data_IF_747796495889
#
_entry.id   IF_747796495889
#
_cell.length_a   1.000
_cell.length_b   1.000
_cell.length_c   1.000
_cell.angle_alpha   90.00
_cell.angle_beta   90.00
_cell.angle_gamma   90.00
#
_symmetry.space_group_name_H-M   'P 1'
#
loop_
_entity.id
_entity.type
_entity.pdbx_description
1 polymer ?
#
# COMPACT_ATOMS: atom_id res chain seq x y z
N UNK A 1 35.11 4.13 -0.08
CA UNK A 1 34.37 3.02 0.38
C UNK A 1 33.41 3.10 -0.22
N UNK A 2 33.18 2.41 -1.15
CA UNK A 2 31.30 2.71 -1.57
C UNK A 2 31.03 1.12 -1.09
N UNK A 3 29.67 1.54 0.04
CA UNK A 3 28.54 0.51 0.00
C UNK A 3 28.09 0.37 -1.22
N UNK A 4 28.00 -0.15 -1.87
CA UNK A 4 27.15 -0.20 -2.77
C UNK A 4 25.80 -0.58 -2.19
N UNK A 5 24.95 0.02 -1.61
CA UNK A 5 23.34 -0.32 -1.54
C UNK A 5 23.07 -1.31 -2.19
N UNK A 6 22.97 -2.44 -1.89
CA UNK A 6 22.09 -3.91 -2.54
C UNK A 6 20.77 -2.90 -3.18
N UNK A 7 20.45 -2.99 -4.34
CA UNK A 7 19.73 -2.19 -4.56
C UNK A 7 18.42 -3.44 -4.09
N UNK A 8 17.28 -2.49 -3.30
CA UNK A 8 16.21 -3.42 -2.80
C UNK A 8 15.37 -3.74 -4.27
N UNK A 9 15.43 -4.96 -4.35
CA UNK A 9 14.69 -5.17 -5.75
C UNK A 9 13.70 -6.25 -5.07
N UNK A 10 12.06 -5.69 -4.21
CA UNK A 10 11.85 -6.52 -4.61
C UNK A 10 9.91 -5.73 -4.26
N UNK A 11 8.88 -6.22 -4.66
CA UNK A 11 7.36 -5.52 -4.78
C UNK A 11 7.50 -5.08 -3.81
N UNK A 12 7.03 -3.39 -3.83
CA UNK A 12 6.02 -2.87 -2.66
C UNK A 12 4.64 -2.79 -2.54
N UNK A 13 3.85 -3.15 -2.02
CA UNK A 13 2.34 -2.87 -2.63
C UNK A 13 1.80 -1.52 -1.15
N UNK A 14 1.02 -0.86 -1.93
CA UNK A 14 0.45 0.24 -1.09
C UNK A 14 -0.65 -0.02 -1.35
N UNK A 15 -1.55 -0.37 -0.14
CA UNK A 15 -2.88 -0.78 0.14
C UNK A 15 -3.66 0.27 0.87
N UNK A 16 -3.93 1.83 -0.17
CA UNK A 16 -4.46 2.84 0.30
C UNK A 16 -6.11 2.71 0.56
N UNK A 17 -6.59 3.14 1.66
CA UNK A 17 -7.93 2.79 2.54
C UNK A 17 -8.27 4.56 3.14
N UNK A 18 -9.60 4.07 4.09
CA UNK A 18 -10.30 5.16 4.70
C UNK A 18 -11.61 4.11 5.42
N UNK A 19 -12.46 4.69 5.47
CA UNK A 19 -13.82 4.50 5.93
C UNK A 19 -13.99 3.05 5.08
N UNK A 20 -14.14 2.28 6.21
CA UNK A 20 -14.65 0.53 5.86
C UNK A 20 -13.23 -0.10 5.49
N UNK A 21 -12.10 0.60 5.81
CA UNK A 21 -10.87 -0.12 4.95
C UNK A 21 -10.57 -1.17 6.08
N UNK A 22 -10.56 -1.09 7.14
CA UNK A 22 -10.04 -2.48 8.00
C UNK A 22 -10.46 -3.72 8.05
N UNK A 23 -11.92 -3.66 7.39
CA UNK A 23 -12.13 -5.25 6.51
C UNK A 23 -11.09 -5.83 5.73
N UNK A 24 -11.22 -4.60 4.88
CA UNK A 24 -10.53 -5.22 3.82
C UNK A 24 -8.99 -5.28 4.14
N UNK A 25 -8.54 -4.30 4.74
CA UNK A 25 -6.87 -4.99 5.49
C UNK A 25 -6.99 -6.69 6.02
N UNK A 26 -7.83 -6.45 7.25
CA UNK A 26 -7.90 -7.76 7.64
C UNK A 26 -8.27 -8.88 6.64
N UNK A 27 -9.08 -9.05 5.51
CA UNK A 27 -9.35 -9.90 4.76
C UNK A 27 -8.17 -10.29 3.60
N UNK A 28 -7.74 -9.35 3.22
CA UNK A 28 -6.63 -9.16 2.34
C UNK A 28 -5.43 -9.68 3.24
N UNK A 29 -5.14 -9.44 4.55
CA UNK A 29 -3.55 -10.11 5.18
C UNK A 29 -4.18 -11.68 5.90
N UNK A 30 -5.15 -11.55 5.79
CA UNK A 30 -5.55 -13.12 6.27
C UNK A 30 -5.33 -14.52 5.14
N UNK A 31 -5.28 -14.48 3.96
CA UNK A 31 -4.91 -14.72 2.79
C UNK A 31 -3.04 -14.78 2.36
N UNK A 32 -2.50 -13.72 2.78
CA UNK A 32 -1.22 -13.56 2.50
C UNK A 32 -0.16 -14.13 3.62
N UNK A 33 0.62 -15.06 2.72
CA UNK A 33 1.46 -16.02 3.24
C UNK A 33 2.66 -14.99 3.99
N UNK A 34 3.70 -15.34 4.95
CA UNK A 34 4.76 -14.19 5.31
C UNK A 34 5.81 -14.23 4.55
N UNK A 35 5.90 -15.41 4.13
CA UNK A 35 7.20 -15.46 3.47
C UNK A 35 7.30 -14.90 1.90
N UNK A 36 6.31 -14.38 1.43
CA UNK A 36 5.97 -14.09 -0.24
C UNK A 36 7.35 -13.29 -0.85
N UNK A 37 7.94 -12.71 -0.40
CA UNK A 37 9.23 -11.76 -0.67
C UNK A 37 8.12 -9.96 -1.20
N UNK A 38 7.48 -9.91 -0.37
CA UNK A 38 6.53 -8.55 -0.93
C UNK A 38 6.45 -7.50 0.52
N UNK A 39 6.60 -6.58 0.29
CA UNK A 39 6.94 -5.63 1.73
C UNK A 39 4.82 -4.86 1.22
N UNK A 40 4.31 -4.89 2.63
CA UNK A 40 2.84 -4.62 2.21
C UNK A 40 2.92 -2.81 2.97
N UNK A 41 2.80 -2.03 2.51
CA UNK A 41 2.18 -0.60 3.26
C UNK A 41 1.03 0.23 3.46
N UNK A 42 0.14 -0.05 4.63
CA UNK A 42 -1.22 0.28 4.84
C UNK A 42 -0.96 1.45 4.79
N UNK A 43 -1.57 2.23 3.67
CA UNK A 43 -1.82 3.60 4.20
C UNK A 43 -3.05 4.46 4.22
N UNK A 44 -3.22 4.65 5.33
CA UNK A 44 -5.38 4.87 5.81
C UNK A 44 -5.23 6.17 6.30
N UNK A 45 -6.73 6.36 5.65
CA UNK A 45 -6.34 8.27 6.29
C UNK A 45 -6.92 8.09 7.88
N UNK A 46 -6.41 8.65 8.71
CA UNK A 46 -6.92 8.97 10.42
C UNK A 46 -7.65 10.00 10.83
N UNK A 47 -9.03 9.80 10.90
CA UNK A 47 -9.60 11.39 11.32
C UNK A 47 -9.94 11.35 12.68
N UNK A 48 -10.63 10.37 13.07
CA UNK A 48 -11.41 10.66 14.43
C UNK A 48 -10.82 9.85 15.83
N UNK A 49 -10.49 8.56 15.63
CA UNK A 49 -9.64 7.82 16.45
C UNK A 49 -8.35 6.74 15.78
N UNK A 50 -7.13 7.09 16.43
CA UNK A 50 -6.46 6.30 15.88
C UNK A 50 -6.76 4.81 15.72
N UNK A 51 -7.42 4.48 14.73
CA UNK A 51 -7.44 2.72 15.01
C UNK A 51 -5.86 2.34 14.86
N UNK A 52 -5.86 1.53 16.19
CA UNK A 52 -4.16 1.55 16.36
C UNK A 52 -3.99 0.13 15.29
N UNK A 53 -4.07 0.07 14.35
CA UNK A 53 -4.19 -0.95 13.29
C UNK A 53 -2.73 -1.83 13.59
N UNK A 54 -1.84 -1.38 13.78
CA UNK A 54 -0.57 -2.09 14.26
C UNK A 54 -0.74 -3.19 15.37
N UNK A 55 -1.80 -2.28 16.09
CA UNK A 55 -1.72 -3.55 17.19
C UNK A 55 -3.38 -4.63 16.63
N UNK A 56 -3.87 -3.94 15.94
CA UNK A 56 -5.22 -4.89 15.48
C UNK A 56 -4.81 -6.03 14.43
N UNK A 57 -4.29 -5.50 13.20
CA UNK A 57 -3.73 -6.55 12.12
C UNK A 57 -2.63 -7.73 12.75
N UNK A 58 -2.09 -7.41 13.58
CA UNK A 58 -1.33 -8.82 14.07
C UNK A 58 -1.68 -9.91 14.19
N UNK A 59 -3.39 -10.29 14.42
CA UNK A 59 -4.48 -11.44 14.66
C UNK A 59 -4.20 -11.70 13.49
N UNK A 60 -3.99 -11.18 12.09
CA UNK A 60 -4.69 -11.26 11.19
C UNK A 60 -3.60 -11.48 9.62
N UNK A 61 -2.40 -11.99 10.60
CA UNK A 61 -1.05 -12.15 9.25
C UNK A 61 -0.21 -12.87 10.53
N UNK A 62 0.48 -13.70 9.70
CA UNK A 62 2.04 -13.99 10.58
C UNK A 62 3.33 -13.29 9.89
N UNK A 63 3.07 -12.07 9.06
CA UNK A 63 4.10 -10.76 9.47
C UNK A 63 4.39 -9.88 9.73
N UNK A 64 5.20 -9.73 10.81
CA UNK A 64 5.65 -8.46 11.28
C UNK A 64 4.68 -7.25 10.74
N UNK A 65 3.76 -6.43 11.77
CA UNK A 65 3.17 -5.43 11.94
C UNK A 65 3.59 -4.13 12.33
N UNK A 66 4.35 -2.94 11.72
CA UNK A 66 5.09 -2.21 12.58
C UNK A 66 4.82 -0.69 11.86
N UNK A 67 4.40 -0.04 12.92
CA UNK A 67 4.39 1.07 13.17
C UNK A 67 5.24 2.12 12.27
N UNK A 68 5.37 2.67 11.01
CA UNK A 68 6.66 3.59 10.25
C UNK A 68 6.65 4.14 11.08
N UNK A 69 8.28 4.53 11.28
CA UNK A 69 8.97 5.63 12.05
C UNK A 69 9.96 6.38 10.98
N UNK A 70 10.36 7.24 11.25
CA UNK A 70 11.98 8.19 10.20
C UNK A 70 13.27 7.18 10.10
N UNK A 71 12.99 7.50 9.00
CA UNK A 71 14.30 6.31 8.64
C UNK A 71 14.55 4.82 8.26
N UNK A 72 12.98 4.45 8.52
CA UNK A 72 12.92 3.04 9.11
C UNK A 72 12.81 2.29 7.24
N UNK A 73 13.78 1.05 8.09
CA UNK A 73 14.03 0.68 6.40
C UNK A 73 12.81 -0.39 6.12
N UNK A 74 12.39 -0.47 4.73
CA UNK A 74 11.26 -1.04 3.91
C UNK A 74 12.46 -2.58 3.74
N UNK A 75 11.50 -3.33 4.05
CA UNK A 75 11.98 -5.30 4.05
C UNK A 75 11.09 -5.48 3.11
N UNK A 76 10.96 -6.67 2.70
CA UNK A 76 10.10 -7.69 2.71
C UNK A 76 9.55 -8.83 3.73
N UNK A 77 8.23 -9.19 3.29
CA UNK A 77 7.52 -9.97 4.11
C UNK A 77 7.18 -9.14 5.88
N UNK A 78 6.83 -8.15 5.75
CA UNK A 78 6.71 -7.32 6.85
C UNK A 78 5.61 -6.41 6.13
N UNK A 79 4.24 -6.13 7.20
CA UNK A 79 3.54 -4.80 6.93
C UNK A 79 4.02 -3.62 7.37
N UNK A 80 3.91 -2.35 6.73
CA UNK A 80 4.16 -1.55 7.78
C UNK A 80 2.58 -0.66 7.82
N UNK A 81 2.37 0.40 8.50
CA UNK A 81 1.37 1.05 8.70
C UNK A 81 1.90 2.60 8.79
N UNK A 82 0.92 3.53 8.15
CA UNK A 82 1.28 4.94 8.21
C UNK A 82 1.27 5.66 9.70
N UNK A 83 1.67 5.88 9.88
CA UNK A 83 1.65 7.04 11.53
C UNK A 83 0.36 8.45 11.15
N UNK A 84 -0.44 8.53 12.22
CA UNK A 84 -1.21 9.79 12.15
C UNK A 84 -0.58 10.77 11.45
N UNK A 85 -0.91 11.99 11.03
CA UNK A 85 -0.66 13.34 10.64
C UNK A 85 0.35 13.56 9.61
N UNK A 86 1.08 12.36 9.21
CA UNK A 86 1.73 12.48 8.57
C UNK A 86 1.63 12.05 6.83
N UNK A 87 2.91 12.72 5.77
CA UNK A 87 3.00 12.40 4.69
C UNK A 87 3.86 11.28 4.80
N UNK A 88 3.83 9.95 3.68
CA UNK A 88 4.66 9.13 3.71
C UNK A 88 5.26 9.07 2.65
N UNK A 89 6.81 9.19 2.15
CA UNK A 89 7.72 9.45 1.35
C UNK A 89 8.48 8.05 0.96
N UNK A 90 9.63 7.60 0.07
CA UNK A 90 10.69 6.44 0.37
C UNK A 90 11.66 7.20 -0.21
N UNK A 91 12.96 6.90 0.15
CA UNK A 91 14.32 7.74 0.12
C UNK A 91 15.18 6.58 0.20
N UNK A 92 16.16 5.90 -0.48
CA UNK A 92 17.04 5.43 -0.21
C UNK A 92 16.82 3.92 0.01
N UNK A 93 14.85 3.14 0.03
CA UNK A 93 14.88 2.50 0.16
C UNK A 93 14.03 2.35 1.86
N UNK A 94 14.12 3.79 2.30
CA UNK A 94 13.56 4.08 3.82
C UNK A 94 12.46 4.90 3.75
N UNK A 95 11.49 4.53 4.81
CA UNK A 95 10.76 5.42 4.91
C UNK A 95 10.79 6.83 5.69
N UNK A 96 10.46 7.93 5.02
CA UNK A 96 10.53 9.59 5.26
C UNK A 96 9.27 9.73 5.83
N UNK A 97 9.70 10.76 6.88
CA UNK A 97 7.91 11.21 7.33
C UNK A 97 8.24 12.70 7.11
N UNK A 98 7.38 13.30 6.63
CA UNK A 98 6.59 14.76 6.55
C UNK A 98 5.28 15.17 7.34
N UNK A 99 5.72 16.47 7.77
CA UNK A 99 3.93 17.57 7.66
C UNK A 99 3.15 17.01 6.80
N UNK A 100 2.16 16.97 7.24
CA UNK A 100 0.72 16.72 6.13
C UNK A 100 0.67 18.11 5.29
N UNK A 101 1.36 17.99 3.75
CA UNK A 101 0.85 18.86 2.97
C UNK A 101 0.09 19.43 2.35
N UNK A 102 -1.24 18.65 2.42
CA UNK A 102 -2.86 19.84 2.97
C UNK A 102 -3.42 19.23 4.20
N UNK A 103 -3.12 20.39 4.63
CA UNK A 103 -3.46 20.61 6.42
C UNK A 103 -5.25 20.56 6.87
N UNK A 104 -5.86 21.36 5.53
CA UNK A 104 -7.45 21.47 5.31
C UNK A 104 -7.85 20.72 4.17
N UNK A 105 -9.16 20.24 4.47
CA UNK A 105 -10.06 18.94 3.80
C UNK A 105 -9.55 17.71 4.10
N UNK A 106 -10.03 16.87 2.91
CA UNK A 106 -9.59 15.98 2.53
C UNK A 106 -8.17 15.54 2.62
N UNK A 107 -7.15 14.90 3.31
CA UNK A 107 -5.78 14.83 3.14
C UNK A 107 -5.04 13.53 1.75
N UNK A 108 -4.57 13.89 1.01
CA UNK A 108 -3.77 13.15 -0.13
C UNK A 108 -2.98 12.51 0.06
N UNK A 109 -2.88 11.73 1.34
CA UNK A 109 -1.71 10.93 1.47
C UNK A 109 -1.43 9.63 0.91
N UNK A 110 -2.43 9.20 0.58
CA UNK A 110 -2.44 7.98 -0.61
C UNK A 110 -1.69 8.07 -1.53
N UNK A 111 -1.23 9.60 -2.55
CA UNK A 111 -1.26 10.29 -3.81
C UNK A 111 -0.28 10.25 -3.29
N UNK A 112 0.22 11.54 -2.09
CA UNK A 112 1.47 11.20 -2.04
C UNK A 112 2.52 10.22 -1.51
N UNK A 113 2.08 9.10 -0.93
CA UNK A 113 3.10 8.13 -1.02
C UNK A 113 2.90 7.23 -2.32
N UNK A 114 1.93 7.06 -3.11
CA UNK A 114 2.05 6.46 -4.90
C UNK A 114 3.15 7.13 -5.47
N UNK A 115 3.14 8.62 -5.78
CA UNK A 115 4.20 9.47 -6.41
C UNK A 115 5.48 9.24 -5.47
N UNK A 116 5.35 8.64 -4.48
CA UNK A 116 7.12 8.97 -3.91
C UNK A 116 7.54 7.66 -4.09
N UNK A 117 6.86 6.33 -4.10
CA UNK A 117 7.01 5.30 -4.72
C UNK A 117 7.63 5.21 -6.05
N UNK A 118 6.21 5.41 -7.10
CA UNK A 118 6.53 6.11 -8.18
C UNK A 118 8.38 6.13 -8.96
N UNK A 119 8.92 7.47 -7.70
CA UNK A 119 9.68 8.37 -8.13
C UNK A 119 11.23 7.63 -7.10
N UNK A 120 10.86 6.79 -6.44
CA UNK A 120 12.23 6.54 -5.80
C UNK A 120 12.10 4.87 -5.74
N UNK A 121 11.55 4.18 -5.88
CA UNK A 121 11.27 2.62 -5.96
C UNK A 121 11.56 2.11 -6.70
N UNK A 122 12.67 1.05 -7.69
CA UNK A 122 12.65 0.55 -8.71
C UNK A 122 12.43 -1.04 -8.61
N UNK A 123 11.84 -1.23 -7.33
CA UNK A 123 11.55 -2.59 -7.88
C UNK A 123 10.09 -2.91 -8.16
N UNK A 124 8.80 -3.81 -8.49
CA UNK A 124 7.46 -4.08 -8.73
C UNK A 124 7.00 -2.95 -7.85
N UNK A 125 5.95 -2.02 -8.24
CA UNK A 125 4.98 -1.58 -7.38
C UNK A 125 3.54 -2.19 -8.25
N UNK A 126 2.68 -1.95 -7.03
CA UNK A 126 1.63 -2.44 -6.93
C UNK A 126 0.82 -1.39 -6.16
N UNK A 127 -0.32 -0.83 -6.59
CA UNK A 127 -1.19 0.14 -6.05
C UNK A 127 -2.73 -0.51 -5.73
N UNK A 128 -2.88 -0.37 -4.71
CA UNK A 128 -4.32 -1.14 -4.17
C UNK A 128 -5.43 -0.10 -3.62
N UNK A 129 -6.45 -0.10 -4.13
CA UNK A 129 -7.30 1.46 -3.28
C UNK A 129 -8.85 0.17 -3.48
N UNK A 130 -8.67 0.40 -1.66
CA UNK A 130 -9.75 -0.33 -1.01
C UNK A 130 -10.56 1.28 -0.69
N UNK A 131 -12.08 0.25 0.25
CA UNK A 131 -12.81 1.11 0.87
C UNK A 131 -12.81 2.49 1.48
N UNK A 132 -13.22 3.20 0.75
CA UNK A 132 -13.21 4.63 1.92
C UNK A 132 -13.73 5.87 1.12
N UNK A 133 -13.99 6.96 1.50
CA UNK A 133 -14.54 7.81 1.27
C UNK A 133 -13.39 9.09 0.34
N UNK A 134 -14.08 9.92 -0.79
CA UNK A 134 -13.35 10.60 -1.38
C UNK A 134 -12.63 9.75 -2.70
N UNK A 135 -11.70 10.62 -3.35
CA UNK A 135 -11.11 10.16 -4.29
C UNK A 135 -9.31 9.81 -4.44
N UNK A 136 -8.52 9.80 -2.81
CA UNK A 136 -7.25 10.05 -2.90
C UNK A 136 -6.64 8.63 -3.29
N UNK A 137 -5.56 8.50 -3.90
CA UNK A 137 -4.76 7.26 -4.81
C UNK A 137 -4.88 8.08 -6.01
N UNK A 138 -6.04 8.33 -6.66
CA UNK A 138 -7.00 8.15 -7.96
C UNK A 138 -5.96 8.58 -8.82
N UNK A 139 -4.99 10.09 -8.19
CA UNK A 139 -4.59 10.75 -9.42
C UNK A 139 -3.47 10.43 -9.48
N UNK A 140 -2.77 9.63 -8.60
CA UNK A 140 -0.99 8.73 -8.74
C UNK A 140 -1.49 7.26 -9.60
N UNK A 141 -2.38 6.77 -9.71
CA UNK A 141 -2.70 4.77 -10.31
C UNK A 141 -1.84 5.71 -11.86
N UNK A 142 -2.47 6.13 -12.96
CA UNK A 142 -1.90 6.53 -14.24
C UNK A 142 0.01 6.54 -14.37
N UNK A 143 0.70 7.28 -12.98
CA UNK A 143 1.82 7.37 -12.94
C UNK A 143 2.28 5.80 -12.54
N UNK A 144 1.83 5.28 -11.58
CA UNK A 144 1.99 4.06 -11.71
C UNK A 144 2.46 2.83 -12.74
N UNK A 145 1.00 3.40 -13.23
CA UNK A 145 0.77 2.03 -14.41
C UNK A 145 1.79 3.00 -15.77
N UNK A 146 2.34 3.45 -16.07
CA UNK A 146 3.19 4.03 -16.62
C UNK A 146 4.84 4.12 -16.19
N UNK A 147 5.16 3.56 -15.20
CA UNK A 147 6.07 3.14 -14.73
C UNK A 147 6.39 1.36 -14.55
N UNK A 148 4.97 0.63 -14.79
CA UNK A 148 5.17 -0.94 -15.06
C UNK A 148 4.64 -1.28 -13.53
N UNK A 149 4.13 -0.98 -13.16
CA UNK A 149 3.56 -0.91 -11.64
C UNK A 149 1.90 -1.61 -11.99
N UNK A 150 1.35 -2.62 -11.54
CA UNK A 150 0.23 -2.99 -11.52
C UNK A 150 -1.11 -2.24 -10.53
N UNK A 151 -2.19 -2.07 -10.83
CA UNK A 151 -2.96 -0.93 -9.83
C UNK A 151 -4.25 -2.09 -9.47
N UNK A 152 -4.77 -1.69 -8.66
CA UNK A 152 -5.94 -2.74 -8.23
C UNK A 152 -6.87 -1.73 -7.62
N UNK A 153 -8.37 -1.82 -7.83
CA UNK A 153 -9.04 -1.55 -7.04
C UNK A 153 -10.18 -2.73 -6.28
N UNK A 154 -10.69 -2.01 -4.89
CA UNK A 154 -11.46 -3.13 -4.39
C UNK A 154 -12.86 -3.24 -5.28
N UNK A 155 -13.41 -4.57 -5.50
CA UNK A 155 -14.92 -4.57 -5.94
C UNK A 155 -15.99 -4.04 -4.93
N UNK A 156 -16.55 -2.57 -5.62
CA UNK A 156 -17.19 -1.82 -5.13
C UNK A 156 -18.28 -3.03 -4.23
N UNK A 157 -19.18 -3.88 -4.47
CA UNK A 157 -19.80 -5.03 -3.61
C UNK A 157 -19.26 -5.40 -2.69
N UNK A 158 -17.93 -5.30 -2.22
CA UNK A 158 -17.26 -5.83 -0.92
C UNK A 158 -16.78 -4.78 -0.22
N UNK A 159 -16.87 -3.27 -0.78
CA UNK A 159 -16.88 -2.38 -0.02
C UNK A 159 -17.70 -1.36 0.79
N UNK A 160 -17.43 -1.05 2.03
CA UNK A 160 -18.40 -0.80 2.92
C UNK A 160 -18.27 0.67 2.49
N UNK A 161 -17.34 1.58 2.01
CA UNK A 161 -17.63 2.65 1.68
C UNK A 161 -17.29 2.70 0.12
N UNK A 162 -17.78 2.67 -1.47
CA UNK A 162 -16.99 2.62 -2.27
C UNK A 162 -16.80 4.05 -2.91
N UNK A 163 -17.01 4.71 -2.48
CA UNK A 163 -16.11 5.86 -3.16
C UNK A 163 -14.94 6.36 -4.32
N UNK A 164 -13.74 5.76 -2.89
CA UNK A 164 -12.35 5.51 -3.18
C UNK A 164 -12.32 4.66 -4.35
N UNK A 165 -12.90 3.50 -4.42
CA UNK A 165 -12.63 2.36 -5.60
C UNK A 165 -13.23 2.95 -6.74
N UNK A 166 -14.49 3.38 -6.18
CA UNK A 166 -15.16 3.97 -7.63
C UNK A 166 -14.59 5.42 -8.06
N UNK A 167 -13.82 6.02 -7.33
CA UNK A 167 -12.99 7.09 -7.83
C UNK A 167 -11.29 6.51 -8.63
N UNK A 168 -10.46 5.32 -8.25
CA UNK A 168 -9.90 4.88 -8.84
C UNK A 168 -10.13 3.89 -10.35
N UNK A 169 -11.39 3.41 -9.93
CA UNK A 169 -12.16 2.78 -11.14
C UNK A 169 -12.24 3.92 -12.99
N UNK A 170 -12.87 5.04 -12.11
CA UNK A 170 -13.27 6.20 -12.61
C UNK A 170 -12.17 6.69 -13.76
N UNK A 171 -10.78 7.02 -12.76
CA UNK A 171 -9.20 7.19 -13.59
C UNK A 171 -8.84 6.60 -14.80
N UNK A 172 -9.62 5.58 -15.27
CA UNK A 172 -9.20 4.40 -16.63
C UNK A 172 -7.84 3.82 -16.39
N UNK A 173 -7.01 3.79 -14.88
CA UNK A 173 -6.02 3.51 -14.89
C UNK A 173 -5.89 2.65 -13.76
N UNK A 174 -7.22 1.63 -13.85
CA UNK A 174 -6.61 0.32 -13.07
C UNK A 174 -6.79 -0.93 -14.01
N UNK A 175 -5.88 -1.76 -13.66
CA UNK A 175 -5.60 -3.15 -13.99
C UNK A 175 -6.91 -4.20 -13.89
N UNK A 176 -7.01 -4.19 -12.48
CA UNK A 176 -8.10 -5.50 -11.86
C UNK A 176 -9.08 -4.78 -10.95
N UNK A 177 -10.11 -5.06 -10.68
CA UNK A 177 -11.05 -5.18 -9.70
C UNK A 177 -11.87 -5.97 -9.26
N UNK A 178 -11.25 -5.92 -7.66
CA UNK A 178 -10.70 -7.81 -6.94
C UNK A 178 -11.66 -7.64 -5.53
N UNK A 179 -12.38 -8.76 -5.19
CA UNK A 179 -12.50 -8.75 -3.90
C UNK A 179 -11.12 -8.64 -3.05
N UNK A 180 -11.05 -8.33 -1.62
CA UNK A 180 -9.66 -8.60 -1.18
C UNK A 180 -9.04 -9.62 -1.12
N UNK A 181 -10.17 -11.06 -0.93
CA UNK A 181 -9.55 -12.14 -0.88
C UNK A 181 -8.79 -12.53 -2.56
N UNK A 182 -9.36 -11.71 -3.27
CA UNK A 182 -8.51 -12.12 -4.84
C UNK A 182 -7.69 -11.14 -5.20
N UNK A 183 -7.71 -10.19 -4.60
CA UNK A 183 -6.18 -8.93 -4.43
C UNK A 183 -4.95 -9.71 -3.72
N UNK A 184 -5.10 -10.48 -2.53
CA UNK A 184 -4.32 -11.70 -2.18
C UNK A 184 -3.84 -12.44 -3.08
N UNK A 185 -4.87 -13.54 -3.90
CA UNK A 185 -3.87 -14.13 -4.92
C UNK A 185 -3.34 -13.32 -5.81
N UNK A 186 -3.66 -12.32 -6.45
CA UNK A 186 -3.11 -11.22 -7.01
C UNK A 186 -1.61 -11.02 -6.74
N UNK A 187 -1.61 -10.57 -5.60
CA UNK A 187 -0.48 -10.30 -4.92
C UNK A 187 0.73 -11.52 -4.62
N UNK A 188 -0.09 -12.54 -4.59
CA UNK A 188 0.78 -13.93 -4.39
C UNK A 188 1.48 -14.29 -5.72
N UNK A 189 0.53 -14.39 -6.80
CA UNK A 189 1.45 -14.28 -7.90
C UNK A 189 2.36 -13.78 -8.34
N UNK A 190 1.97 -11.79 -8.42
CA UNK A 190 3.01 -11.28 -8.14
C UNK A 190 4.50 -11.33 -7.69
N UNK A 191 4.42 -11.38 -6.43
CA UNK A 191 5.93 -12.21 -5.82
C UNK A 191 6.42 -13.20 -5.70
N UNK A 192 6.12 -14.34 -6.47
CA UNK A 192 5.95 -15.78 -6.76
C UNK A 192 7.20 -15.21 -8.36
N UNK A 193 6.55 -14.47 -9.35
CA UNK A 193 7.11 -14.30 -10.36
C UNK A 193 8.52 -13.17 -10.43
N UNK A 194 8.92 -12.52 -9.00
CA UNK A 194 9.59 -12.38 -8.73
C UNK A 194 10.82 -13.01 -8.09
N UNK A 195 10.74 -14.11 -7.16
CA UNK A 195 11.19 -14.80 -7.25
C UNK A 195 12.02 -15.58 -7.64
N UNK A 196 13.53 -15.93 -8.49
CA UNK A 196 14.15 -16.63 -9.05
C UNK A 196 14.64 -17.62 -7.97
N UNK A 197 14.03 -18.77 -7.92
CA UNK A 197 13.87 -19.94 -7.08
C UNK A 197 14.82 -20.86 -7.71
N UNK A 198 16.53 -20.89 -6.87
CA UNK A 198 17.25 -21.88 -7.06
C UNK A 198 16.81 -23.12 -7.47
N UNK A 199 16.89 -23.86 -8.83
CA UNK A 199 16.46 -25.29 -8.77
C UNK A 199 17.49 -26.16 -7.74
#
# INVERSE_FOLDING_TARGET
>A
MNARSTAKNFPVVCVGGSAGGLDAYMRLLQHLPADMGVAIVIVNHLRTVATLLHEILPRFTAMPVTLITENLDIRPNHVYIIPAQRDLHVLDGEFRLKPISKPRGWPDVITVFLRSLTAHWHGKLIAVIVSGYDGDGAAALCEIKKAGGITIAQKLDTAAQPDMPQSAIASGCIDFVLSPEEIAREIIRIGEGGVNRPH
#
